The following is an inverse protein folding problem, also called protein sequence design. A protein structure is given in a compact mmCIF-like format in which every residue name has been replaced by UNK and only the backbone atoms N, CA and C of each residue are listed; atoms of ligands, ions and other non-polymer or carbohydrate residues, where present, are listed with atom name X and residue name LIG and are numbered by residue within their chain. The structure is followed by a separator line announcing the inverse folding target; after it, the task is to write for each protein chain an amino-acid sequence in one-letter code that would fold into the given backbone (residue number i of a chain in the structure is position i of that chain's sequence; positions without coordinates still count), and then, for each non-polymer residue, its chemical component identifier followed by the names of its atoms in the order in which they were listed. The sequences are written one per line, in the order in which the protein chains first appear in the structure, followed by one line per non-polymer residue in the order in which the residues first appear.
data_IF_456580098185
#
_entry.id   IF_456580098185
#
_cell.length_a   1.000
_cell.length_b   1.000
_cell.length_c   1.000
_cell.angle_alpha   90.00
_cell.angle_beta   90.00
_cell.angle_gamma   90.00
#
_symmetry.space_group_name_H-M   'P 1'
#
loop_
_entity.id
_entity.type
_entity.pdbx_description
1 polymer ?
#
# COMPACT_ATOMS: atom_id res chain seq x y z
N UNK A 1 5.31 -14.73 -11.59
CA UNK A 1 3.53 -14.25 -10.95
C UNK A 1 3.28 -13.34 -9.66
N UNK A 2 2.71 -11.96 -10.29
CA UNK A 2 2.16 -11.40 -9.39
C UNK A 2 1.56 -11.95 -8.07
N UNK A 3 1.28 -10.87 -6.74
CA UNK A 3 1.14 -11.25 -5.61
C UNK A 3 -0.53 -11.57 -5.75
N UNK A 4 -1.09 -11.26 -6.32
CA UNK A 4 -2.59 -11.32 -6.65
C UNK A 4 -2.84 -12.59 -7.83
N UNK A 5 -1.98 -13.14 -8.28
CA UNK A 5 -2.02 -14.19 -9.75
C UNK A 5 -1.43 -15.54 -8.17
N UNK A 6 -0.65 -15.07 -7.53
CA UNK A 6 -0.18 -16.35 -6.77
C UNK A 6 -1.24 -16.27 -5.68
N UNK A 7 -2.43 -15.46 -5.16
CA UNK A 7 -3.07 -15.79 -4.05
C UNK A 7 -4.13 -15.82 -4.60
N UNK A 8 -4.64 -15.98 -5.99
CA UNK A 8 -6.01 -16.84 -6.99
C UNK A 8 -5.73 -18.04 -7.05
N UNK A 9 -4.15 -18.30 -7.34
CA UNK A 9 -3.76 -19.84 -7.17
C UNK A 9 -3.65 -20.39 -5.86
N UNK A 10 -3.72 -19.82 -4.74
CA UNK A 10 -3.93 -20.19 -3.42
C UNK A 10 -5.42 -20.56 -2.90
N UNK A 11 -6.15 -19.78 -3.35
CA UNK A 11 -7.53 -20.12 -2.87
C UNK A 11 -8.09 -20.82 -4.49
N UNK A 12 -7.42 -21.13 -5.60
CA UNK A 12 -8.09 -22.31 -6.27
C UNK A 12 -7.80 -23.47 -5.82
N UNK A 13 -6.56 -23.78 -5.20
CA UNK A 13 -6.03 -25.09 -4.38
C UNK A 13 -6.86 -25.36 -2.98
N UNK A 14 -7.21 -24.38 -2.38
CA UNK A 14 -7.86 -24.51 -1.48
C UNK A 14 -9.34 -24.94 -1.23
N UNK A 15 -9.90 -25.16 -2.44
CA UNK A 15 -11.56 -24.89 -2.72
C UNK A 15 -11.53 -26.28 -3.90
N UNK A 16 -10.40 -26.74 -4.14
CA UNK A 16 -10.50 -27.74 -5.31
C UNK A 16 -11.08 -28.80 -4.99
N UNK A 17 -11.50 -29.23 -3.57
CA UNK A 17 -11.81 -30.47 -3.18
C UNK A 17 -13.69 -29.75 -3.00
N UNK A 18 -14.16 -28.98 -2.72
CA UNK A 18 -15.19 -28.30 -2.75
C UNK A 18 -15.69 -28.08 -1.22
N UNK A 19 -14.73 -27.57 -0.89
CA UNK A 19 -15.04 -27.79 0.92
C UNK A 19 -16.26 -26.65 1.47
N UNK A 20 -17.02 -27.14 2.50
CA UNK A 20 -18.09 -26.97 2.88
C UNK A 20 -17.72 -25.16 3.51
N UNK A 21 -16.22 -25.02 4.59
CA UNK A 21 -15.81 -24.07 5.07
C UNK A 21 -14.54 -23.51 4.39
N UNK A 22 -14.33 -22.48 4.40
CA UNK A 22 -13.07 -21.83 3.69
C UNK A 22 -12.74 -20.93 5.12
N UNK A 23 -11.45 -21.40 5.54
CA UNK A 23 -10.38 -19.73 6.29
C UNK A 23 -9.57 -18.70 5.82
N UNK A 24 -10.22 -17.87 5.66
CA UNK A 24 -9.12 -17.18 4.82
C UNK A 24 -8.67 -16.05 5.69
N UNK A 25 -7.11 -16.78 6.27
CA UNK A 25 -5.76 -15.67 6.99
C UNK A 25 -5.62 -14.81 6.29
N UNK A 26 -5.83 -13.38 6.19
CA UNK A 26 -5.22 -12.12 5.36
C UNK A 26 -4.71 -12.68 4.33
N UNK A 27 -6.01 -13.05 3.43
CA UNK A 27 -5.45 -13.17 2.14
C UNK A 27 -5.74 -12.42 1.08
N UNK A 28 -5.62 -10.69 1.32
CA UNK A 28 -5.58 -9.55 0.99
C UNK A 28 -4.54 -8.70 1.31
N UNK A 29 -3.63 -9.21 2.57
CA UNK A 29 -2.28 -8.75 3.02
C UNK A 29 -0.95 -8.99 1.71
N UNK A 30 -0.56 -7.45 1.53
CA UNK A 30 0.53 -7.41 0.39
C UNK A 30 -0.50 -6.90 -0.98
N UNK A 31 -1.32 -6.83 -1.31
CA UNK A 31 -1.92 -6.33 -1.93
C UNK A 31 -2.83 -5.21 -2.53
N UNK A 32 -2.56 -4.91 -3.64
CA UNK A 32 -3.00 -3.10 -4.03
C UNK A 32 -4.47 -3.17 -3.95
N UNK A 33 -5.12 -1.99 -3.72
CA UNK A 33 -6.44 -1.98 -3.54
C UNK A 33 -7.56 -2.73 -4.72
N UNK A 34 -6.89 -2.04 -6.22
CA UNK A 34 -8.03 -2.93 -7.08
C UNK A 34 -7.62 -4.05 -7.05
N UNK A 35 -7.02 -5.33 -6.70
CA UNK A 35 -6.21 -6.18 -6.65
C UNK A 35 -7.15 -6.70 -5.40
N UNK A 36 -7.34 -6.08 -4.31
CA UNK A 36 -8.01 -6.81 -2.98
C UNK A 36 -9.78 -7.11 -3.61
N UNK A 37 -9.78 -5.71 -4.26
CA UNK A 37 -11.60 -5.70 -4.26
C UNK A 37 -11.73 -6.52 -5.85
N UNK A 38 -10.84 -6.45 -6.50
CA UNK A 38 -11.06 -8.22 -7.64
C UNK A 38 -11.50 -9.50 -6.36
N UNK A 39 -10.33 -9.40 -5.87
CA UNK A 39 -10.54 -10.91 -4.65
C UNK A 39 -11.42 -10.98 -4.09
N UNK A 40 -12.04 -10.05 -3.52
CA UNK A 40 -13.46 -10.03 -2.71
C UNK A 40 -14.87 -10.40 -3.20
N UNK A 41 -14.85 -9.74 -4.43
CA UNK A 41 -15.79 -10.05 -5.09
C UNK A 41 -15.58 -11.32 -5.94
N UNK A 42 -14.47 -12.15 -6.50
CA UNK A 42 -14.30 -13.40 -7.01
C UNK A 42 -14.49 -14.60 -5.28
N UNK A 43 -14.20 -13.91 -4.17
CA UNK A 43 -14.75 -14.66 -3.09
C UNK A 43 -16.34 -14.90 -2.77
N UNK A 44 -16.69 -13.81 -2.82
CA UNK A 44 -18.04 -13.88 -2.87
C UNK A 44 -18.91 -14.69 -3.42
N UNK A 45 -18.42 -14.35 -4.97
CA UNK A 45 -19.19 -15.21 -6.14
C UNK A 45 -18.95 -16.87 -5.70
N UNK A 46 -17.42 -17.07 -5.42
CA UNK A 46 -17.11 -18.72 -5.38
C UNK A 46 -18.51 -19.35 -4.05
N UNK A 47 -18.15 -18.25 -2.70
CA UNK A 47 -19.43 -18.84 -1.78
C UNK A 47 -20.56 -18.79 -2.30
N UNK A 48 -20.96 -18.04 -3.12
CA UNK A 48 -22.86 -18.20 -3.90
C UNK A 48 -22.51 -19.33 -4.90
N UNK A 49 -21.75 -19.95 -5.45
CA UNK A 49 -21.74 -20.70 -6.73
C UNK A 49 -21.42 -22.08 -5.66
N UNK A 50 -20.90 -22.11 -4.73
CA UNK A 50 -20.41 -24.02 -4.26
C UNK A 50 -21.40 -23.86 -2.52
N UNK A 51 -21.84 -22.31 -2.32
CA UNK A 51 -22.70 -22.77 -1.00
C UNK A 51 -22.13 -22.91 0.39
N UNK A 52 -20.48 -22.62 0.31
CA UNK A 52 -19.96 -22.90 1.14
C UNK A 52 -20.22 -21.85 2.66
N UNK A 53 -19.38 -21.79 3.74
CA UNK A 53 -19.46 -20.84 4.83
C UNK A 53 -18.08 -20.30 4.46
N UNK A 54 -17.80 -19.11 5.02
CA UNK A 54 -16.27 -18.40 4.90
C UNK A 54 -16.05 -18.01 6.47
N UNK A 55 -14.97 -17.98 7.22
CA UNK A 55 -14.34 -17.24 8.07
C UNK A 55 -13.16 -16.20 7.48
N UNK A 56 -13.28 -15.29 7.32
CA UNK A 56 -12.27 -13.88 6.83
C UNK A 56 -11.55 -13.49 7.65
N UNK A 57 -10.52 -13.38 8.13
CA UNK A 57 -9.93 -12.94 9.03
C UNK A 57 -8.68 -11.80 8.54
N UNK A 58 -9.12 -10.35 9.19
CA UNK A 58 -8.17 -9.16 8.33
C UNK A 58 -7.96 -8.44 9.70
N UNK A 59 -7.29 -7.54 9.66
CA UNK A 59 -6.81 -6.30 10.66
C UNK A 59 -7.71 -5.28 9.70
N UNK A 60 -8.09 -5.19 8.68
CA UNK A 60 -8.37 -4.37 7.63
C UNK A 60 -10.30 -4.41 8.14
N UNK A 61 -10.78 -3.16 9.09
CA UNK A 61 -12.04 -3.32 9.19
C UNK A 61 -12.85 -2.92 7.77
N UNK A 62 -12.22 -1.78 6.52
CA UNK A 62 -12.94 -1.54 5.92
C UNK A 62 -13.12 -2.88 4.71
N UNK A 63 -12.09 -3.63 4.64
CA UNK A 63 -12.42 -5.14 3.93
C UNK A 63 -13.28 -6.13 5.20
N UNK A 64 -14.06 -5.90 6.09
CA UNK A 64 -13.77 -7.22 7.25
C UNK A 64 -15.71 -6.75 6.43
N UNK A 65 -16.00 -5.44 6.53
CA UNK A 65 -17.53 -4.56 6.55
C UNK A 65 -17.64 -4.85 5.01
N UNK A 66 -17.00 -5.12 4.09
CA UNK A 66 -17.65 -5.73 2.29
C UNK A 66 -17.95 -7.15 2.22
N UNK A 67 -17.10 -8.12 3.03
CA UNK A 67 -17.44 -9.67 2.73
C UNK A 67 -18.03 -9.82 3.94
N UNK A 68 -17.93 -9.68 5.44
CA UNK A 68 -18.77 -10.21 6.12
C UNK A 68 -20.51 -9.99 6.76
N UNK A 69 -20.83 -10.93 7.30
CA UNK A 69 -22.49 -10.73 7.42
C UNK A 69 -22.65 -10.52 9.22
N UNK A 70 -21.32 -11.57 9.90
CA UNK A 70 -21.22 -11.13 11.15
C UNK A 70 -19.58 -10.67 11.57
N UNK A 71 -19.24 -10.30 12.50
CA UNK A 71 -18.27 -9.75 12.53
C UNK A 71 -17.73 -10.55 14.64
N UNK A 72 -16.94 -10.91 15.29
CA UNK A 72 -16.06 -11.33 15.80
C UNK A 72 -15.11 -10.54 16.17
N UNK A 73 -14.81 -9.79 17.43
CA UNK A 73 -13.83 -8.89 18.10
C UNK A 73 -12.77 -9.58 18.82
N UNK A 74 -11.81 -9.91 18.34
CA UNK A 74 -11.25 -10.31 19.16
C UNK A 74 -9.36 -9.51 19.78
N UNK A 75 -9.09 -10.09 21.39
CA UNK A 75 -7.83 -9.15 21.87
C UNK A 75 -7.56 -10.04 22.53
N UNK A 76 -5.99 -10.70 22.97
CA UNK A 76 -5.58 -11.25 23.41
C UNK A 76 -5.96 -12.95 23.84
N UNK A 77 -6.38 -13.07 22.91
CA UNK A 77 -7.08 -14.59 22.59
C UNK A 77 -8.59 -14.82 23.16
N UNK A 78 -9.07 -13.19 23.72
CA UNK A 78 -10.33 -13.23 23.97
C UNK A 78 -11.23 -12.90 22.78
N UNK A 79 -12.77 -13.20 22.71
CA UNK A 79 -13.90 -12.15 21.98
C UNK A 79 -14.11 -11.03 23.10
N UNK A 80 -13.99 -10.07 22.63
CA UNK A 80 -14.54 -8.87 23.42
C UNK A 80 -15.95 -8.44 22.74
N UNK A 81 -16.03 -8.73 21.27
CA UNK A 81 -17.47 -8.27 20.96
C UNK A 81 -18.25 -9.02 19.70
N UNK A 82 -19.23 -9.83 19.58
CA UNK A 82 -19.87 -10.58 18.47
C UNK A 82 -20.95 -9.65 18.79
N UNK A 83 -21.45 -9.22 17.13
CA UNK A 83 -22.68 -9.29 16.54
C UNK A 83 -22.53 -9.08 14.87
N UNK A 84 -24.20 -8.73 13.97
CA UNK A 84 -23.95 -8.38 13.15
C UNK A 84 -22.98 -7.55 12.62
N UNK A 85 -22.70 -7.32 11.04
CA UNK A 85 -21.57 -6.25 10.70
C UNK A 85 -22.05 -5.13 10.99
N UNK A 86 -23.07 -4.61 10.76
CA UNK A 86 -24.26 -3.54 10.98
C UNK A 86 -24.06 -3.38 12.55
N UNK A 87 -24.18 -3.58 13.30
CA UNK A 87 -24.29 -3.47 14.78
C UNK A 87 -22.93 -3.21 15.22
N UNK A 88 -21.73 -4.23 14.87
CA UNK A 88 -20.54 -3.50 15.40
C UNK A 88 -20.06 -2.24 14.82
N UNK A 89 -20.24 -1.89 13.91
CA UNK A 89 -19.92 -0.82 13.18
C UNK A 89 -20.94 0.93 13.26
N UNK A 90 -21.98 0.01 13.69
CA UNK A 90 -22.55 1.29 14.21
C UNK A 90 -23.01 1.79 15.43
N UNK A 91 -23.22 0.54 16.39
CA UNK A 91 -23.38 1.03 17.80
C UNK A 91 -22.34 -0.31 18.31
N UNK A 92 -21.29 -0.03 18.27
CA UNK A 92 -20.10 -1.21 19.32
C UNK A 92 -20.29 -0.50 20.66
N UNK A 93 -20.53 -1.61 21.73
CA UNK A 93 -20.62 -1.68 22.91
C UNK A 93 -19.32 -1.86 23.52
N UNK A 94 -18.32 -3.06 23.61
CA UNK A 94 -16.99 -3.07 23.95
C UNK A 94 -16.28 -2.30 23.39
N UNK A 95 -15.22 -1.33 25.30
CA UNK A 95 -14.49 -0.53 24.52
C UNK A 95 -13.15 -0.71 23.51
N UNK A 96 -12.93 -1.61 23.49
CA UNK A 96 -11.86 -2.31 22.20
C UNK A 96 -12.40 -1.91 21.47
N UNK A 97 -13.63 -2.86 20.95
CA UNK A 97 -14.21 -2.86 19.34
C UNK A 97 -14.24 -0.92 19.29
N UNK A 98 -14.82 0.29 20.00
CA UNK A 98 -15.33 1.07 20.33
C UNK A 98 -13.59 2.06 19.43
N UNK A 99 -12.37 1.60 20.23
CA UNK A 99 -11.36 1.99 20.10
C UNK A 99 -11.02 1.37 18.49
N UNK A 100 -11.18 0.28 18.21
CA UNK A 100 -10.27 0.19 17.36
C UNK A 100 -11.56 0.50 15.52
N UNK A 101 -12.75 0.68 16.01
CA UNK A 101 -13.53 1.62 14.81
C UNK A 101 -12.78 3.10 14.67
N UNK A 102 -12.57 3.47 15.71
CA UNK A 102 -12.56 5.15 15.85
C UNK A 102 -11.23 5.34 15.87
N UNK A 103 -10.23 4.51 15.63
CA UNK A 103 -8.47 4.60 15.43
C UNK A 103 -8.63 4.78 13.53
N UNK A 104 -9.62 4.91 13.49
CA UNK A 104 -9.09 5.34 11.68
C UNK A 104 -9.14 7.14 11.62
N UNK A 105 -8.09 7.23 10.64
CA UNK A 105 -7.34 9.03 11.21
C UNK A 105 -8.89 9.48 10.78
N UNK A 106 -9.51 10.71 11.04
CA UNK A 106 -10.08 11.75 10.33
C UNK A 106 -9.70 12.19 9.81
N UNK A 107 -10.36 12.65 8.07
CA UNK A 107 -9.86 13.23 7.57
C UNK A 107 -9.48 14.87 7.79
N UNK A 108 -8.25 15.00 7.66
CA UNK A 108 -7.95 16.37 7.93
C UNK A 108 -8.39 17.60 7.28
N UNK A 109 -9.40 18.47 8.07
CA UNK A 109 -10.35 19.22 7.89
C UNK A 109 -8.63 20.75 8.46
N UNK A 110 -7.73 20.99 7.28
CA UNK A 110 -6.91 21.96 7.22
C UNK A 110 -6.85 22.69 6.01
N UNK A 111 -6.50 23.99 6.09
CA UNK A 111 -6.29 25.18 5.12
C UNK A 111 -4.62 24.88 4.81
N UNK A 112 -4.03 24.28 4.21
CA UNK A 112 -2.62 24.12 3.83
C UNK A 112 -2.72 25.73 3.15
N UNK A 113 -1.69 26.21 4.14
CA UNK A 113 -1.24 27.63 3.49
C UNK A 113 -0.41 27.31 2.18
N UNK A 114 -1.10 27.93 1.12
CA UNK A 114 -0.64 27.37 -0.01
C UNK A 114 0.47 28.26 -0.94
N UNK A 115 1.24 28.40 -0.70
CA UNK A 115 2.65 29.38 -1.01
C UNK A 115 3.76 29.19 -1.01
N UNK A 116 3.99 27.97 -0.31
CA UNK A 116 5.48 27.51 -0.44
C UNK A 116 5.74 26.04 -0.97
N UNK A 117 5.90 26.18 -1.81
CA UNK A 117 6.45 24.65 -2.66
C UNK A 117 7.85 24.35 -2.43
N UNK A 118 7.87 22.85 -1.37
CA UNK A 118 8.53 22.24 -1.13
C UNK A 118 9.23 21.29 -2.22
N UNK A 119 8.67 20.74 -3.23
CA UNK A 119 9.00 19.39 -3.83
C UNK A 119 8.31 20.17 -5.28
N UNK A 120 9.14 20.17 -6.47
CA UNK A 120 8.20 20.67 -7.86
C UNK A 120 9.47 19.76 -8.48
N UNK A 121 8.57 19.00 -9.57
CA UNK A 121 9.17 18.04 -10.41
C UNK A 121 8.47 18.03 -12.15
N UNK A 122 9.18 18.48 -12.79
CA UNK A 122 8.68 18.72 -14.12
C UNK A 122 9.16 17.69 -15.62
N UNK A 123 8.37 17.44 -16.33
CA UNK A 123 8.50 16.57 -17.35
C UNK A 123 9.57 15.00 -17.03
N UNK A 124 9.21 14.82 -15.73
CA UNK A 124 10.20 13.15 -15.54
C UNK A 124 9.68 12.23 -16.18
N UNK A 125 10.88 11.69 -16.71
CA UNK A 125 10.82 10.18 -17.29
C UNK A 125 12.12 9.23 -16.82
N UNK A 126 11.57 8.05 -16.21
CA UNK A 126 12.20 6.73 -15.80
C UNK A 126 12.15 5.84 -16.69
N UNK A 127 13.29 5.13 -17.12
CA UNK A 127 13.14 4.05 -18.49
C UNK A 127 14.50 2.52 -17.64
N UNK A 128 13.75 1.87 -17.19
CA UNK A 128 14.26 0.51 -16.73
C UNK A 128 15.13 -0.05 -17.97
N UNK A 129 16.31 -0.70 -18.19
CA UNK A 129 17.03 -1.48 -19.08
C UNK A 129 17.45 -3.01 -18.30
N UNK A 130 16.50 -3.78 -18.69
CA UNK A 130 16.91 -4.89 -18.76
C UNK A 130 17.33 -6.19 -19.67
N UNK A 131 18.68 -6.72 -19.77
CA UNK A 131 19.69 -7.59 -20.64
C UNK A 131 18.59 -8.87 -20.29
N UNK A 132 18.28 -9.50 -21.73
CA UNK A 132 18.03 -11.23 -21.19
C UNK A 132 19.13 -12.14 -21.74
N UNK A 133 18.93 -13.33 -21.12
CA UNK A 133 20.00 -14.36 -21.00
C UNK A 133 20.60 -14.51 -22.44
N UNK A 134 20.37 -13.78 -23.55
CA UNK A 134 20.81 -14.05 -24.91
C UNK A 134 21.42 -12.25 -25.40
N UNK A 135 21.47 -11.65 -24.27
CA UNK A 135 22.44 -10.50 -24.15
C UNK A 135 21.65 -9.28 -25.04
N UNK A 136 20.36 -9.23 -25.57
CA UNK A 136 19.09 -8.23 -26.50
C UNK A 136 18.81 -7.36 -24.65
N UNK A 137 18.55 -6.34 -24.83
CA UNK A 137 18.57 -4.87 -24.17
C UNK A 137 16.72 -4.94 -24.12
N UNK A 138 16.07 -5.05 -22.98
CA UNK A 138 14.47 -4.27 -23.25
C UNK A 138 14.55 -3.32 -22.47
N UNK A 139 13.74 -2.49 -22.66
CA UNK A 139 13.58 -1.12 -22.20
C UNK A 139 12.13 -1.34 -21.53
N UNK A 140 11.64 -0.78 -20.32
CA UNK A 140 10.46 -0.99 -19.74
C UNK A 140 10.34 1.06 -19.28
N UNK A 141 9.59 1.75 -19.60
CA UNK A 141 9.26 3.06 -19.39
C UNK A 141 7.98 2.92 -17.79
N UNK A 142 9.05 3.39 -16.64
CA UNK A 142 8.27 3.19 -15.14
C UNK A 142 7.68 4.55 -15.37
N UNK A 143 8.25 5.87 -15.35
CA UNK A 143 7.58 7.19 -15.25
C UNK A 143 7.31 7.67 -16.53
N UNK A 144 7.08 8.43 -17.45
CA UNK A 144 6.99 9.12 -18.32
C UNK A 144 5.50 10.58 -18.23
N UNK A 145 6.46 11.66 -18.39
CA UNK A 145 6.02 12.74 -18.42
C UNK A 145 5.26 13.36 -16.87
N UNK A 146 5.94 12.69 -16.23
CA UNK A 146 5.55 12.84 -14.56
C UNK A 146 5.84 14.87 -13.87
N UNK A 147 4.12 15.71 -14.02
CA UNK A 147 4.82 16.76 -13.51
C UNK A 147 4.31 16.84 -12.33
N UNK A 148 4.34 17.26 -11.10
CA UNK A 148 3.62 17.03 -9.75
C UNK A 148 4.58 18.69 -8.85
N UNK A 149 4.12 18.90 -7.66
CA UNK A 149 4.16 19.96 -6.80
C UNK A 149 3.88 19.87 -5.45
N UNK A 150 4.58 19.95 -4.61
CA UNK A 150 4.10 19.58 -3.39
C UNK A 150 4.60 20.38 -2.41
N UNK A 151 3.48 21.18 -1.63
CA UNK A 151 3.40 22.31 -0.88
C UNK A 151 3.77 22.34 0.55
N UNK A 152 4.64 22.82 0.85
CA UNK A 152 5.46 22.71 2.80
C UNK A 152 3.75 22.55 3.20
N UNK A 153 4.08 22.00 4.78
CA UNK A 153 2.99 21.12 5.01
C UNK A 153 1.81 20.65 4.71
N UNK A 154 2.04 19.85 3.79
CA UNK A 154 0.86 19.40 2.80
C UNK A 154 1.31 17.94 3.08
N UNK A 155 0.23 16.99 2.62
CA UNK A 155 0.19 15.56 2.67
C UNK A 155 -0.51 15.17 1.00
N UNK A 156 0.08 14.64 0.50
CA UNK A 156 -0.05 14.06 -1.13
C UNK A 156 -0.10 12.68 -1.12
N UNK A 157 -1.43 12.39 -1.51
CA UNK A 157 -1.35 10.84 -1.56
C UNK A 157 -1.29 9.98 -3.04
N UNK A 158 -0.32 9.42 -3.28
CA UNK A 158 -0.31 8.77 -4.51
C UNK A 158 -0.78 7.37 -4.05
N UNK A 159 -1.77 7.18 -5.16
CA UNK A 159 -2.25 5.89 -5.41
C UNK A 159 -2.42 4.99 -6.88
N UNK A 160 -2.37 4.41 -7.16
CA UNK A 160 -2.73 3.21 -8.40
C UNK A 160 -2.13 1.98 -7.74
N UNK A 161 -2.44 0.82 -8.90
CA UNK A 161 -2.02 -0.34 -9.32
C UNK A 161 -0.41 -0.56 -8.54
N UNK A 162 0.14 -2.31 -8.64
CA UNK A 162 1.00 -2.19 -8.39
C UNK A 162 1.70 -2.79 -9.50
N UNK A 163 2.97 -1.81 -9.48
CA UNK A 163 4.12 -1.72 -11.07
C UNK A 163 3.03 -0.60 -11.31
N UNK A 164 2.56 0.53 -10.69
CA UNK A 164 1.77 1.92 -11.52
C UNK A 164 3.60 3.01 -11.30
N UNK A 165 4.36 2.26 -11.17
CA UNK A 165 5.54 3.04 -10.98
C UNK A 165 5.77 4.21 -9.60
N UNK A 166 4.64 4.42 -8.58
CA UNK A 166 4.91 5.05 -7.32
C UNK A 166 6.20 4.74 -6.71
N UNK A 167 6.61 3.70 -6.40
CA UNK A 167 7.92 3.33 -5.94
C UNK A 167 9.02 4.01 -7.02
N UNK A 168 9.09 4.00 -8.30
CA UNK A 168 9.82 4.45 -9.15
C UNK A 168 9.96 6.00 -8.99
N UNK A 169 8.58 6.44 -9.04
CA UNK A 169 8.46 8.22 -8.41
C UNK A 169 9.33 8.35 -7.02
N UNK A 170 8.94 7.54 -6.04
CA UNK A 170 9.90 7.83 -4.76
C UNK A 170 11.05 7.80 -4.84
N UNK A 171 11.80 6.69 -5.23
CA UNK A 171 13.03 6.48 -5.79
C UNK A 171 13.26 7.90 -6.20
N UNK A 172 13.06 8.35 -7.89
CA UNK A 172 13.48 9.55 -8.38
C UNK A 172 13.68 10.38 -7.98
N UNK A 173 12.99 10.70 -6.51
CA UNK A 173 12.69 11.99 -6.04
C UNK A 173 13.80 12.06 -5.05
N UNK A 174 14.52 10.50 -4.37
CA UNK A 174 15.92 10.67 -3.76
C UNK A 174 16.89 10.59 -4.41
N UNK A 175 16.55 10.75 -5.48
CA UNK A 175 18.03 10.69 -6.48
C UNK A 175 18.50 9.34 -6.72
N UNK A 176 17.78 8.29 -6.29
CA UNK A 176 18.25 6.63 -6.49
C UNK A 176 18.60 6.36 -7.67
N UNK A 177 17.58 6.54 -8.38
CA UNK A 177 17.19 6.29 -9.70
C UNK A 177 17.51 7.49 -10.89
N UNK A 178 18.26 7.08 -11.68
CA UNK A 178 18.48 7.63 -12.86
C UNK A 178 17.26 8.38 -14.16
N UNK A 179 16.93 9.39 -13.96
CA UNK A 179 15.97 9.54 -14.22
C UNK A 179 16.00 10.77 -15.63
N UNK A 180 15.34 11.57 -16.52
CA UNK A 180 15.36 12.70 -17.26
C UNK A 180 14.54 13.70 -16.66
N UNK A 181 14.64 14.54 -16.95
CA UNK A 181 13.59 15.70 -16.44
C UNK A 181 13.69 16.87 -15.21
N UNK A 182 13.13 17.48 -14.31
CA UNK A 182 13.71 18.36 -13.55
C UNK A 182 13.06 18.02 -12.03
N UNK A 183 13.87 17.62 -10.70
CA UNK A 183 13.30 17.61 -9.57
C UNK A 183 14.02 18.17 -9.32
N UNK A 184 13.42 19.76 -8.00
CA UNK A 184 13.65 21.02 -7.51
C UNK A 184 13.46 20.75 -6.18
N UNK A 185 14.11 20.69 -4.79
CA UNK A 185 13.88 20.45 -3.87
C UNK A 185 14.64 22.25 -3.06
N UNK A 186 13.46 22.45 -2.66
CA UNK A 186 13.67 23.73 -1.71
C UNK A 186 14.19 24.72 -2.47
N UNK A 187 13.53 24.95 -3.82
CA UNK A 187 14.20 25.98 -4.95
C UNK A 187 15.37 25.79 -5.51
N UNK A 188 16.01 24.97 -5.44
CA UNK A 188 16.81 24.01 -6.32
C UNK A 188 17.01 22.28 -6.97
N UNK A 189 17.42 23.05 -8.18
CA UNK A 189 17.65 21.79 -8.84
C UNK A 189 18.64 20.06 -8.13
N UNK A 190 17.91 18.99 -7.74
CA UNK A 190 18.78 17.98 -6.89
C UNK A 190 19.61 17.65 -7.88
N UNK A 191 19.93 17.40 -9.64
CA UNK A 191 21.06 17.19 -10.00
C UNK A 191 21.92 18.03 -10.02
N UNK A 192 21.96 19.09 -9.11
CA UNK A 192 22.90 20.27 -9.21
C UNK A 192 23.84 20.40 -7.85
N UNK A 193 23.38 18.93 -7.28
CA UNK A 193 23.81 19.47 -5.56
C UNK A 193 25.13 18.56 -5.71
N UNK A 194 26.21 19.75 -4.70
CA UNK A 194 27.35 19.12 -4.39
C UNK A 194 26.90 18.74 -3.53
N UNK A 195 28.56 18.02 -2.84
CA UNK A 195 28.67 16.74 -2.03
C UNK A 195 28.00 17.09 -0.42
N UNK A 196 27.92 18.52 -0.56
CA UNK A 196 27.44 18.86 0.96
C UNK A 196 26.08 19.11 0.63
N UNK A 197 25.63 19.52 -0.13
CA UNK A 197 23.89 19.50 -0.42
C UNK A 197 23.62 18.00 -0.68
N UNK A 198 23.84 17.25 -1.13
CA UNK A 198 23.38 15.51 -1.37
C UNK A 198 23.36 15.29 -0.16
N UNK A 199 24.29 15.35 1.27
CA UNK A 199 24.11 15.17 2.34
C UNK A 199 23.20 15.44 3.30
N UNK A 200 23.04 16.90 2.99
CA UNK A 200 21.90 17.75 3.63
C UNK A 200 20.29 17.54 3.37
N UNK A 201 20.50 17.26 1.86
CA UNK A 201 19.08 16.73 1.12
C UNK A 201 18.95 15.12 1.54
N UNK A 202 19.84 14.48 1.63
CA UNK A 202 19.29 13.04 2.08
C UNK A 202 18.66 12.89 3.77
N UNK A 203 19.02 14.26 4.94
CA UNK A 203 18.77 14.42 5.76
C UNK A 203 17.53 14.85 5.85
N UNK A 204 17.21 15.61 5.14
CA UNK A 204 15.46 16.27 5.10
C UNK A 204 14.61 15.68 3.96
N UNK A 205 14.72 14.74 3.72
CA UNK A 205 14.31 13.95 2.48
C UNK A 205 14.44 12.49 2.93
N UNK A 206 13.46 12.10 3.30
CA UNK A 206 13.55 10.25 4.02
C UNK A 206 12.51 9.29 3.10
N UNK A 207 13.37 8.18 3.15
CA UNK A 207 12.11 6.85 2.44
C UNK A 207 11.28 6.05 3.98
N UNK A 208 10.41 5.87 4.10
CA UNK A 208 9.76 4.80 4.90
C UNK A 208 9.72 3.42 3.66
N UNK A 209 10.72 1.80 3.52
CA UNK A 209 10.24 1.07 2.77
C UNK A 209 9.33 0.38 2.83
N UNK A 210 8.34 -0.22 2.04
CA UNK A 210 7.27 -1.18 1.91
C UNK A 210 7.64 -2.16 2.90
N UNK A 211 8.64 -2.97 2.80
CA UNK A 211 9.25 -3.67 3.70
C UNK A 211 10.10 -3.70 4.40
N UNK A 212 9.83 -3.58 5.98
CA UNK A 212 10.97 -3.41 6.85
C UNK A 212 11.91 -4.13 7.32
N UNK A 213 11.49 -5.37 6.79
CA UNK A 213 12.98 -6.69 7.36
C UNK A 213 13.78 -6.65 6.57
N UNK A 214 13.57 -6.31 4.88
CA UNK A 214 14.62 -5.93 4.35
C UNK A 214 15.37 -4.75 4.39
N UNK A 215 14.76 -3.84 4.97
CA UNK A 215 15.60 -2.14 5.23
C UNK A 215 16.66 -2.54 6.24
N UNK A 216 16.21 -3.42 7.32
CA UNK A 216 16.90 -3.53 9.03
C UNK A 216 18.01 -4.26 8.66
N UNK A 217 19.03 -4.59 9.43
CA UNK A 217 20.02 -5.64 9.12
C UNK A 217 19.70 -6.28 10.27
N UNK A 218 19.87 -7.75 10.16
CA UNK A 218 18.96 -8.48 11.45
C UNK A 218 20.31 -8.74 12.53
N UNK A 219 21.28 -7.61 11.92
CA UNK A 219 22.34 -8.36 13.43
C UNK A 219 22.32 -6.77 14.37
N UNK A 220 21.77 -6.24 13.73
CA UNK A 220 21.57 -4.48 14.32
C UNK A 220 21.08 -4.63 15.52
N UNK A 221 21.03 -3.87 16.99
CA UNK A 221 20.41 -3.84 18.09
C UNK A 221 19.63 -2.66 17.71
N UNK A 222 18.34 -2.74 17.58
CA UNK A 222 17.78 -1.39 17.89
C UNK A 222 17.43 -0.72 19.55
N UNK A 223 18.14 0.28 19.48
CA UNK A 223 18.23 1.27 21.32
C UNK A 223 17.33 1.61 21.09
#
# INVERSE_FOLDING_TARGET
ISGGQRQRVMIAMAIANEPDLLIADEPTTALDVSTQQSLLVLLRKIQKKMGMSIIFISHDLNIVKKISDRVLVMQKGEIKEENSMNEIFQNPKDPYTQRLINSSPEPKKGTVNLNDEILKISALDLTYSKKDFIGRKSYFSALKNINLTIKKNSALGLVGESGSGKSSLARSILGIEKFSGEIIFNNKNISKYNNSEKKHFKKNCQLVFQDPFSSLSPRQKIF
#
